data_IF_998233050044
#
_entry.id   IF_998233050044
#
_cell.length_a   1.000
_cell.length_b   1.000
_cell.length_c   1.000
_cell.angle_alpha   90.00
_cell.angle_beta   90.00
_cell.angle_gamma   90.00
#
_symmetry.space_group_name_H-M   'P 1'
#
loop_
_entity.id
_entity.type
_entity.pdbx_description
1 polymer ?
#
# COMPACT_ATOMS: atom_id res chain seq x y z
N UNK A 1 -9.22 -26.69 21.55
CA UNK A 1 -9.20 -27.77 21.21
C UNK A 1 -7.42 -28.60 21.17
N UNK A 2 -6.58 -27.51 21.27
CA UNK A 2 -5.07 -27.62 21.27
C UNK A 2 -4.67 -27.86 22.44
N UNK A 3 -5.51 -28.15 23.99
CA UNK A 3 -4.40 -27.85 25.47
C UNK A 3 -4.16 -26.72 26.01
N UNK A 4 -4.58 -25.45 25.15
CA UNK A 4 -4.29 -24.33 25.52
C UNK A 4 -6.19 -23.73 26.52
N UNK A 5 -6.18 -24.72 27.65
CA UNK A 5 -7.90 -24.33 28.28
C UNK A 5 -7.64 -23.25 29.19
N UNK A 6 -6.55 -22.91 29.80
CA UNK A 6 -5.80 -21.61 30.37
C UNK A 6 -6.06 -20.30 29.61
N UNK A 7 -5.82 -20.23 28.02
CA UNK A 7 -6.03 -19.32 27.48
C UNK A 7 -7.30 -18.54 27.41
N UNK A 8 -7.67 -17.68 27.89
CA UNK A 8 -8.99 -16.81 27.13
C UNK A 8 -8.41 -15.80 26.52
N UNK A 9 -9.24 -16.08 25.64
CA UNK A 9 -9.53 -15.45 24.07
C UNK A 9 -10.21 -13.79 23.97
N UNK A 10 -9.84 -12.94 23.95
CA UNK A 10 -10.56 -11.57 23.86
C UNK A 10 -10.44 -11.31 22.46
N UNK A 11 -11.91 -11.31 21.53
CA UNK A 11 -11.78 -10.95 20.50
C UNK A 11 -12.55 -9.02 20.89
N UNK A 12 -11.41 -8.19 20.14
CA UNK A 12 -11.66 -7.28 19.89
C UNK A 12 -12.37 -7.04 18.00
N UNK A 13 -12.38 -5.26 18.13
CA UNK A 13 -12.84 -4.97 16.89
C UNK A 13 -11.39 -5.26 15.98
N UNK A 14 -11.92 -5.31 14.56
CA UNK A 14 -11.28 -5.23 13.29
C UNK A 14 -11.58 -5.05 12.44
N UNK A 15 -11.01 -4.94 10.93
CA UNK A 15 -12.13 -4.91 9.84
C UNK A 15 -12.13 -5.90 8.86
N UNK A 16 -13.72 -5.70 8.12
CA UNK A 16 -13.41 -6.68 6.68
C UNK A 16 -11.77 -7.00 5.83
N UNK A 17 -11.63 -7.74 5.34
CA UNK A 17 -10.73 -7.84 4.76
C UNK A 17 -11.01 -7.36 3.05
N UNK A 18 -9.91 -6.79 2.90
CA UNK A 18 -9.53 -6.06 1.28
C UNK A 18 -9.48 -6.44 0.35
N UNK A 19 -10.35 -6.40 -0.67
CA UNK A 19 -9.91 -7.52 -1.96
C UNK A 19 -10.37 -6.11 -3.37
N UNK A 20 -8.69 -6.37 -4.02
CA UNK A 20 -8.81 -5.41 -5.22
C UNK A 20 -8.28 -6.21 -6.23
N UNK A 21 -9.09 -6.56 -7.46
CA UNK A 21 -8.66 -7.11 -8.50
C UNK A 21 -6.96 -6.69 -9.42
N UNK A 22 -5.98 -7.35 -9.65
CA UNK A 22 -5.18 -6.84 -10.37
C UNK A 22 -5.19 -6.30 -11.19
N UNK A 23 -6.22 -6.97 -12.42
CA UNK A 23 -7.16 -5.94 -13.62
C UNK A 23 -7.40 -4.84 -13.39
N UNK A 24 -8.05 -4.12 -11.68
CA UNK A 24 -8.58 -2.99 -11.75
C UNK A 24 -7.52 -1.95 -12.49
N UNK A 25 -8.07 -0.59 -12.82
CA UNK A 25 -7.74 0.41 -13.29
C UNK A 25 -6.56 1.37 -12.34
N UNK A 26 -6.70 0.79 -10.97
CA UNK A 26 -5.87 1.54 -10.03
C UNK A 26 -4.66 0.49 -9.94
N UNK A 27 -4.39 -0.56 -10.05
CA UNK A 27 -3.24 -1.75 -9.71
C UNK A 27 -2.83 -1.32 -10.59
N UNK A 28 -3.21 -1.46 -12.19
CA UNK A 28 -2.65 -1.30 -13.51
C UNK A 28 -1.77 -0.17 -13.62
N UNK A 29 -2.48 1.12 -13.60
CA UNK A 29 -1.77 2.89 -13.05
C UNK A 29 -0.62 2.38 -12.22
N UNK A 30 -0.83 1.91 -11.18
CA UNK A 30 0.11 1.68 -9.99
C UNK A 30 1.28 1.29 -10.45
N UNK A 31 1.46 -0.06 -11.00
CA UNK A 31 2.39 -0.43 -11.50
C UNK A 31 2.88 0.14 -12.90
N UNK A 32 1.79 0.63 -13.73
CA UNK A 32 2.90 1.38 -14.66
C UNK A 32 3.23 2.72 -14.17
N UNK A 33 3.31 3.42 -13.19
CA UNK A 33 3.73 4.01 -12.40
C UNK A 33 5.32 4.19 -12.19
N UNK A 34 5.32 2.67 -11.44
CA UNK A 34 6.25 2.16 -10.84
C UNK A 34 7.81 1.56 -11.93
N UNK A 35 6.78 1.05 -13.46
CA UNK A 35 7.86 0.75 -14.48
C UNK A 35 8.25 2.42 -15.07
N UNK A 36 7.48 3.10 -15.32
CA UNK A 36 8.04 4.63 -15.54
C UNK A 36 9.06 5.03 -14.96
N UNK A 37 9.03 4.84 -13.43
CA UNK A 37 10.01 5.30 -12.46
C UNK A 37 10.93 4.17 -12.38
N UNK A 38 11.25 3.05 -13.35
CA UNK A 38 12.09 2.26 -13.42
C UNK A 38 12.43 0.91 -11.95
N UNK A 39 11.29 1.52 -11.22
CA UNK A 39 11.29 0.60 -10.16
C UNK A 39 10.65 -0.96 -10.75
N UNK A 40 10.73 -1.89 -10.32
CA UNK A 40 9.97 -3.00 -10.14
C UNK A 40 9.55 -3.57 -9.04
N UNK A 41 8.38 -3.58 -9.23
CA UNK A 41 7.22 -3.76 -8.33
C UNK A 41 6.65 -4.82 -8.14
N UNK A 42 6.28 -5.61 -6.97
CA UNK A 42 5.53 -6.71 -6.91
C UNK A 42 4.36 -6.92 -6.59
N UNK A 43 3.63 -7.42 -6.96
CA UNK A 43 2.26 -7.54 -6.45
C UNK A 43 2.18 -8.21 -5.43
N UNK A 44 1.67 -8.10 -4.26
CA UNK A 44 1.47 -9.03 -3.32
C UNK A 44 0.01 -9.11 -3.13
N UNK A 45 -0.48 -9.83 -3.70
CA UNK A 45 -2.20 -10.53 -3.45
C UNK A 45 -2.60 -10.62 -2.01
N UNK A 46 -1.42 -11.02 -1.27
CA UNK A 46 -2.16 -10.53 -0.03
C UNK A 46 -1.14 -10.00 1.10
N UNK A 47 -1.10 -9.13 2.33
CA UNK A 47 -0.52 -8.40 3.13
C UNK A 47 -1.30 -8.87 4.80
N UNK A 48 0.06 -9.30 5.45
CA UNK A 48 -0.54 -9.28 6.98
C UNK A 48 -0.84 -8.17 8.09
N UNK A 49 -1.03 -6.67 7.19
CA UNK A 49 -0.79 -5.72 7.78
C UNK A 49 -2.69 -5.09 8.10
N UNK A 50 -3.15 -4.37 8.94
CA UNK A 50 -4.05 -3.95 9.04
C UNK A 50 -4.29 -2.81 8.74
N UNK A 51 -5.37 -2.17 7.89
CA UNK A 51 -5.96 -0.75 7.72
C UNK A 51 -7.14 -1.25 7.40
N UNK A 52 -8.33 0.15 7.10
CA UNK A 52 -9.73 0.20 6.98
C UNK A 52 -10.02 0.13 5.90
N UNK A 53 -9.15 -0.78 5.07
CA UNK A 53 -10.10 -0.56 3.39
C UNK A 53 -11.37 -0.96 3.05
N UNK A 54 -11.87 -2.22 3.40
CA UNK A 54 -13.09 -2.05 3.30
C UNK A 54 -14.21 -0.90 3.82
N UNK A 55 -13.88 -0.13 4.37
CA UNK A 55 -14.47 1.42 3.95
C UNK A 55 -14.66 1.67 2.43
N UNK A 56 -13.50 1.84 1.76
CA UNK A 56 -13.41 2.23 0.38
C UNK A 56 -14.11 0.98 -0.37
N UNK A 57 -14.00 0.08 -0.22
CA UNK A 57 -13.69 -1.75 -1.15
C UNK A 57 -15.36 -1.83 -1.11
N UNK A 58 -15.84 -1.99 0.21
CA UNK A 58 -16.90 -2.38 0.63
C UNK A 58 -18.25 -1.78 0.59
N UNK A 59 -19.77 -2.05 -0.10
CA UNK A 59 -20.87 -1.51 -0.01
C UNK A 59 -21.07 -0.39 0.85
N UNK A 60 -21.74 1.03 0.60
CA UNK A 60 -22.23 1.82 -0.48
C UNK A 60 -21.21 1.81 -1.73
N UNK A 61 -19.74 2.01 -0.85
CA UNK A 61 -18.85 2.81 -1.88
C UNK A 61 -18.15 2.13 -3.10
N UNK A 62 -17.63 0.82 -2.98
CA UNK A 62 -17.07 -0.20 -3.41
C UNK A 62 -16.51 0.46 -4.59
N UNK A 63 -15.42 0.85 -4.28
CA UNK A 63 -14.18 1.70 -5.36
C UNK A 63 -12.91 0.51 -4.69
N UNK A 64 -12.19 0.76 -5.84
CA UNK A 64 -10.58 -0.29 -5.84
C UNK A 64 -10.11 0.73 -4.57
N UNK A 65 -9.18 0.03 -3.54
CA UNK A 65 -8.43 0.83 -2.80
C UNK A 65 -7.33 0.51 -2.73
N UNK A 66 -5.64 0.23 -2.58
CA UNK A 66 -4.72 -0.23 -2.49
C UNK A 66 -3.69 0.63 -2.32
N UNK A 67 -2.51 0.28 -1.28
CA UNK A 67 -1.12 0.72 -1.38
C UNK A 67 -0.34 1.04 -2.07
N UNK A 68 -0.12 2.49 -2.32
CA UNK A 68 1.20 3.01 -2.93
C UNK A 68 2.09 3.91 -2.52
N UNK A 69 3.31 3.70 -3.52
CA UNK A 69 4.36 4.56 -2.72
C UNK A 69 5.88 4.10 -3.21
N UNK A 70 6.50 5.46 -3.31
CA UNK A 70 7.63 4.65 -3.93
C UNK A 70 9.07 5.15 -3.37
N UNK A 71 8.54 5.94 -2.00
CA UNK A 71 9.77 6.44 -1.10
C UNK A 71 10.63 5.75 -0.32
N UNK A 72 11.59 5.37 0.64
CA UNK A 72 12.42 4.28 1.29
C UNK A 72 12.20 4.90 2.62
N UNK A 73 11.54 4.08 3.79
CA UNK A 73 11.73 4.38 4.90
C UNK A 73 12.15 2.87 5.88
N UNK A 74 12.24 2.84 7.30
CA UNK A 74 12.17 1.32 7.84
C UNK A 74 11.46 1.94 9.58
N UNK A 75 11.42 0.67 10.24
CA UNK A 75 10.87 1.07 11.09
C UNK A 75 9.87 1.80 11.84
N UNK A 76 8.83 1.26 10.94
CA UNK A 76 7.29 1.27 11.25
C UNK A 76 6.68 1.26 12.48
N UNK A 77 6.09 2.05 12.81
CA UNK A 77 6.05 2.16 14.35
C UNK A 77 6.70 1.75 16.14
N UNK A 78 8.37 2.03 15.11
CA UNK A 78 9.29 1.61 16.15
C UNK A 78 10.04 3.29 16.73
N UNK A 79 10.64 3.65 17.88
CA UNK A 79 10.63 4.53 18.09
C UNK A 79 11.82 5.53 17.27
N UNK A 80 12.44 4.84 16.16
CA UNK A 80 13.40 5.71 15.56
C UNK A 80 12.96 5.52 14.30
N UNK A 81 11.77 4.81 13.70
CA UNK A 81 11.36 4.76 12.39
C UNK A 81 11.64 6.27 11.59
N UNK A 82 12.00 6.27 10.41
CA UNK A 82 12.62 7.07 9.78
C UNK A 82 11.85 7.01 7.92
N UNK A 83 11.92 8.17 7.43
CA UNK A 83 11.72 8.49 6.57
C UNK A 83 13.03 9.46 5.25
N UNK A 84 13.56 8.63 4.13
CA UNK A 84 14.25 9.23 3.29
C UNK A 84 14.10 10.30 2.71
N UNK A 85 14.42 11.33 2.98
CA UNK A 85 14.59 12.72 2.66
C UNK A 85 15.30 12.45 0.99
N UNK A 86 16.54 12.58 1.00
CA UNK A 86 17.42 12.57 -0.14
C UNK A 86 18.41 11.18 -0.18
N UNK A 87 18.38 10.94 -0.91
CA UNK A 87 19.51 9.70 -1.32
C UNK A 87 20.43 9.90 -1.99
N UNK A 88 22.12 9.61 -1.76
CA UNK A 88 22.91 9.32 -2.18
C UNK A 88 23.07 8.36 -3.34
N UNK A 89 22.51 7.36 -2.74
CA UNK A 89 22.60 6.18 -4.40
C UNK A 89 21.04 6.57 -4.97
N UNK A 90 21.36 6.50 -6.64
CA UNK A 90 20.33 6.50 -7.32
C UNK A 90 19.25 5.59 -7.67
N UNK A 91 19.81 4.36 -6.21
CA UNK A 91 18.61 3.46 -6.57
C UNK A 91 17.40 3.32 -5.46
N UNK A 92 17.53 4.16 -4.70
CA UNK A 92 16.65 4.07 -3.38
C UNK A 92 15.94 6.20 -3.38
N UNK A 93 14.72 5.94 -3.87
CA UNK A 93 14.25 6.69 -4.16
C UNK A 93 14.14 7.82 -2.43
N UNK A 94 14.06 9.19 -2.39
CA UNK A 94 13.76 9.69 -1.34
C UNK A 94 12.42 10.73 -1.40
N UNK A 95 12.35 11.35 -0.26
CA UNK A 95 11.62 12.13 -0.47
C UNK A 95 10.27 12.80 -1.85
N UNK A 96 11.37 13.68 -3.14
CA UNK A 96 11.38 14.36 -3.89
C UNK A 96 10.43 13.13 -4.99
N UNK A 97 11.16 12.12 -5.00
CA UNK A 97 11.26 10.51 -5.76
C UNK A 97 9.62 10.99 -5.49
N UNK A 98 9.32 10.52 -4.50
CA UNK A 98 8.02 9.76 -3.76
C UNK A 98 6.81 10.96 -4.34
N UNK A 99 6.97 12.20 -3.88
CA UNK A 99 6.08 13.29 -4.30
C UNK A 99 5.68 13.11 -5.82
N UNK A 100 6.99 13.01 -6.62
CA UNK A 100 6.61 13.08 -8.35
C UNK A 100 6.30 11.78 -8.48
N UNK A 101 6.12 10.92 -8.04
CA UNK A 101 5.43 9.26 -8.29
C UNK A 101 3.95 9.78 -7.79
N UNK A 102 3.47 10.28 -6.88
CA UNK A 102 2.26 10.47 -6.79
C UNK A 102 1.59 11.30 -7.90
N UNK A 103 2.30 12.71 -8.24
CA UNK A 103 1.92 13.35 -9.08
C UNK A 103 1.64 12.29 -10.27
N UNK A 104 2.14 11.55 -10.97
CA UNK A 104 2.44 11.21 -12.34
C UNK A 104 1.12 10.24 -11.67
N UNK A 105 1.29 9.36 -10.73
CA UNK A 105 0.11 8.22 -10.25
C UNK A 105 -1.37 9.35 -10.87
N UNK A 106 -1.30 10.08 -10.34
CA UNK A 106 -2.69 10.88 -10.34
C UNK A 106 -3.40 11.36 -11.48
N UNK A 107 -2.17 12.13 -12.68
CA UNK A 107 -2.13 12.61 -13.84
C UNK A 107 -2.91 11.20 -14.58
N UNK A 108 -1.63 10.41 -14.64
CA UNK A 108 -2.47 8.66 -15.39
C UNK A 108 -3.10 8.45 -14.66
N UNK A 109 -4.00 8.19 -13.61
CA UNK A 109 -5.29 7.98 -12.94
C UNK A 109 -6.74 8.52 -13.89
N UNK A 110 -6.32 10.02 -13.59
CA UNK A 110 -7.13 11.03 -14.36
C UNK A 110 -7.42 10.71 -15.80
N UNK A 111 -6.04 10.54 -16.66
CA UNK A 111 -6.20 10.65 -18.00
C UNK A 111 -6.80 9.01 -18.65
N UNK A 112 -7.14 8.48 -17.80
CA UNK A 112 -7.54 7.07 -18.32
C UNK A 112 -9.31 7.61 -18.24
N UNK A 113 -9.70 7.54 -19.42
CA UNK A 113 -11.63 7.09 -19.88
C UNK A 113 -12.01 5.78 -19.64
#
# INVERSE_FOLDING_TARGET
KHGFADVEIKVGGGYDPTEVSEDSRLIKTMLATYARAGAKATLNPRLAGSWPGATFTAPPVSIPAGHFGMGHGSGAHAPDEYYLIESTNPKVAGLVDATMGYADFLYQLAAIK
#
